data_IF_339718819149
#
_entry.id   IF_339718819149
#
_cell.length_a   1.000
_cell.length_b   1.000
_cell.length_c   1.000
_cell.angle_alpha   90.00
_cell.angle_beta   90.00
_cell.angle_gamma   90.00
#
_symmetry.space_group_name_H-M   'P 1'
#
loop_
_entity.id
_entity.type
_entity.pdbx_description
1 polymer ?
#
# COMPACT_ATOMS: atom_id res chain seq x y z
N UNK A 1 54.79 12.93 7.02
CA UNK A 1 54.35 11.96 5.73
C UNK A 1 53.73 11.11 7.05
N UNK A 2 52.54 10.94 8.06
CA UNK A 2 51.99 10.06 8.62
C UNK A 2 50.48 10.20 8.59
N UNK A 3 50.06 11.31 8.35
CA UNK A 3 48.51 11.34 8.18
C UNK A 3 47.43 11.52 7.34
N UNK A 4 47.93 11.39 6.16
CA UNK A 4 47.70 11.01 4.56
C UNK A 4 47.16 9.45 4.69
N UNK A 5 47.65 8.86 5.52
CA UNK A 5 47.15 7.56 5.16
C UNK A 5 46.31 7.20 6.21
N UNK A 6 45.99 7.55 6.76
CA UNK A 6 44.83 6.94 7.83
C UNK A 6 43.11 7.65 6.95
N UNK A 7 43.05 8.88 6.61
CA UNK A 7 42.03 9.03 5.73
C UNK A 7 41.48 8.91 4.40
N UNK A 8 42.62 7.58 3.90
CA UNK A 8 42.24 6.90 3.02
C UNK A 8 41.19 5.26 3.20
N UNK A 9 41.64 5.07 4.73
CA UNK A 9 41.23 3.73 5.23
C UNK A 9 39.83 4.13 5.82
N UNK A 10 39.15 5.21 6.22
CA UNK A 10 38.25 5.93 6.91
C UNK A 10 37.02 6.14 5.43
N UNK A 11 37.51 6.38 4.50
CA UNK A 11 36.97 6.21 2.94
C UNK A 11 36.57 5.02 2.35
N UNK A 12 37.49 4.36 2.73
CA UNK A 12 37.26 3.05 2.10
C UNK A 12 36.02 2.41 2.90
N UNK A 13 35.38 2.38 4.31
CA UNK A 13 33.83 1.82 5.07
C UNK A 13 33.51 2.54 4.51
N UNK A 14 33.19 3.68 3.90
CA UNK A 14 32.00 4.52 3.21
C UNK A 14 31.43 4.08 1.86
N UNK A 15 32.00 2.92 1.07
CA UNK A 15 31.93 1.85 0.66
C UNK A 15 31.49 0.35 1.09
N UNK A 16 30.26 1.03 2.07
CA UNK A 16 29.13 -0.32 1.87
C UNK A 16 28.41 0.30 0.99
N UNK A 17 28.44 -0.65 -0.14
CA UNK A 17 27.25 -1.14 -1.17
C UNK A 17 25.90 -0.71 -0.31
N UNK A 18 24.48 -0.27 -0.53
CA UNK A 18 23.84 -0.61 -0.44
C UNK A 18 23.61 -1.93 -0.51
N UNK A 19 23.12 -3.10 0.36
CA UNK A 19 23.34 -4.15 0.56
C UNK A 19 22.14 -4.29 0.67
N UNK A 20 20.84 -4.52 -0.07
CA UNK A 20 19.60 -5.04 -0.12
C UNK A 20 19.65 -6.04 1.22
N UNK A 21 19.14 -6.13 2.01
CA UNK A 21 18.58 -7.51 3.32
C UNK A 21 18.36 -8.38 2.13
N UNK A 22 18.95 -9.55 2.05
CA UNK A 22 17.91 -11.06 1.25
C UNK A 22 16.87 -11.18 2.29
N UNK A 23 16.76 -10.90 3.78
CA UNK A 23 15.89 -11.18 4.77
C UNK A 23 14.40 -10.34 4.00
N UNK A 24 14.79 -9.08 4.08
CA UNK A 24 13.99 -7.87 4.10
C UNK A 24 12.97 -7.81 2.63
N UNK A 25 13.94 -8.39 1.52
CA UNK A 25 13.84 -8.24 0.50
C UNK A 25 12.74 -10.05 0.18
N UNK A 26 13.02 -10.50 0.18
CA UNK A 26 12.35 -12.14 0.60
C UNK A 26 10.92 -11.69 1.25
N UNK A 27 10.77 -11.25 2.52
CA UNK A 27 9.28 -10.88 2.98
C UNK A 27 8.89 -9.88 2.22
N UNK A 28 9.26 -8.86 1.44
CA UNK A 28 8.70 -8.31 0.37
C UNK A 28 7.92 -8.83 -0.54
N UNK A 29 8.83 -9.67 -0.98
CA UNK A 29 8.48 -10.70 -2.38
C UNK A 29 7.51 -11.38 -1.94
N UNK A 30 7.80 -12.23 -0.57
CA UNK A 30 6.19 -13.17 -0.06
C UNK A 30 5.12 -12.78 -0.34
N UNK A 31 5.02 -11.15 -0.12
CA UNK A 31 3.77 -10.47 0.61
C UNK A 31 3.65 -10.32 -0.37
N UNK A 32 4.26 -9.91 -2.04
CA UNK A 32 3.57 -9.52 -3.12
C UNK A 32 3.18 -10.95 -3.84
N UNK A 33 3.77 -12.31 -3.87
CA UNK A 33 3.38 -12.97 -4.27
C UNK A 33 1.66 -13.08 -3.49
N UNK A 34 1.88 -13.41 -2.46
CA UNK A 34 0.59 -13.53 -1.55
C UNK A 34 -0.74 -12.82 -2.02
N UNK A 35 -0.34 -11.55 -2.11
CA UNK A 35 -1.10 -10.04 -2.34
C UNK A 35 -1.70 -10.42 -4.07
N UNK A 36 -0.74 -11.32 -5.19
CA UNK A 36 -1.36 -11.19 -6.20
C UNK A 36 -1.76 -12.07 -6.75
N UNK A 37 -1.90 -13.11 -5.72
CA UNK A 37 -3.03 -14.62 -5.67
C UNK A 37 -4.07 -14.29 -5.31
N UNK A 38 -4.22 -13.26 -4.76
CA UNK A 38 -5.78 -13.22 -3.59
C UNK A 38 -6.53 -11.40 -5.12
N UNK A 39 -5.80 -10.88 -5.70
CA UNK A 39 -6.34 -10.13 -6.61
C UNK A 39 -6.48 -10.51 -8.08
N UNK A 40 -5.46 -11.36 -8.19
CA UNK A 40 -5.60 -11.54 -9.62
C UNK A 40 -3.72 -10.90 -10.29
N UNK A 41 -3.14 -11.41 -11.27
CA UNK A 41 -1.97 -11.36 -11.74
C UNK A 41 -2.48 -9.84 -12.80
N UNK A 42 -2.11 -9.30 -12.38
CA UNK A 42 -1.92 -7.95 -13.56
C UNK A 42 -0.94 -7.18 -13.84
N UNK A 43 -0.88 -6.58 -14.72
CA UNK A 43 0.40 -5.91 -14.78
C UNK A 43 0.96 -4.63 -14.10
N UNK A 44 -0.35 -4.44 -13.10
CA UNK A 44 -0.36 -3.00 -12.26
C UNK A 44 0.58 -3.34 -10.87
N UNK A 45 0.94 -4.46 -10.38
CA UNK A 45 1.13 -4.93 -9.27
C UNK A 45 1.80 -3.93 -8.03
N UNK A 46 2.40 -3.02 -8.56
CA UNK A 46 2.55 -1.71 -7.99
C UNK A 46 1.85 -1.49 -7.41
N UNK A 47 0.35 -1.10 -8.30
CA UNK A 47 -0.84 0.24 -7.30
C UNK A 47 -1.19 -1.11 -6.56
N UNK A 48 -1.22 -2.48 -6.31
CA UNK A 48 -1.51 -3.40 -5.32
C UNK A 48 -1.09 -2.88 -3.95
N UNK A 49 0.02 -2.74 -4.23
CA UNK A 49 0.88 -2.63 -2.35
C UNK A 49 0.52 -1.10 -2.02
N UNK A 50 0.48 0.18 -2.83
CA UNK A 50 0.53 1.41 -2.87
C UNK A 50 -1.12 2.27 -2.83
N UNK A 51 -1.89 1.50 -3.32
CA UNK A 51 -3.21 1.78 -3.47
C UNK A 51 -4.35 1.15 -2.64
N UNK A 52 -4.66 0.74 -1.86
CA UNK A 52 -5.41 -0.33 -0.96
C UNK A 52 -6.96 -0.87 -1.74
N UNK A 53 -7.68 0.38 -1.51
CA UNK A 53 -8.75 0.71 -2.32
C UNK A 53 -8.88 0.24 -3.48
N UNK A 54 -7.98 0.67 -4.77
CA UNK A 54 -8.08 0.05 -5.53
C UNK A 54 -7.86 -1.39 -5.52
N UNK A 55 -7.07 -2.26 -4.75
CA UNK A 55 -7.04 -3.74 -4.93
C UNK A 55 -8.26 -4.52 -3.88
N UNK A 56 -8.66 -3.76 -3.59
CA UNK A 56 -10.28 -4.79 -2.34
C UNK A 56 -10.69 -4.40 -3.32
N UNK A 57 -11.38 -3.27 -4.10
CA UNK A 57 -12.60 -3.33 -4.65
C UNK A 57 -12.57 -3.23 -6.41
N UNK A 58 -11.26 -3.54 -7.09
CA UNK A 58 -11.05 -3.89 -8.49
C UNK A 58 -11.88 -4.78 -8.69
N UNK A 59 -12.36 -5.12 -9.83
CA UNK A 59 -12.65 -6.41 -10.43
C UNK A 59 -13.96 -7.78 -9.31
N UNK A 60 -14.36 -6.98 -8.29
CA UNK A 60 -15.22 -7.49 -8.15
C UNK A 60 -16.76 -7.12 -8.81
N UNK A 61 -17.34 -8.27 -9.12
CA UNK A 61 -19.03 -8.04 -9.73
C UNK A 61 -19.67 -7.20 -9.79
N UNK A 62 -20.10 -6.37 -11.18
CA UNK A 62 -20.89 -5.15 -10.89
C UNK A 62 -22.79 -5.96 -10.84
N UNK A 63 -23.01 -7.06 -10.81
CA UNK A 63 -24.27 -7.25 -10.80
C UNK A 63 -24.45 -8.42 -9.77
N UNK A 64 -23.77 -8.71 -9.07
CA UNK A 64 -23.89 -9.68 -7.75
C UNK A 64 -23.62 -9.15 -6.13
N UNK A 65 -24.37 -9.56 -5.44
CA UNK A 65 -23.54 -9.13 -4.03
C UNK A 65 -21.54 -9.81 -4.15
N UNK A 66 -21.56 -9.31 -3.94
CA UNK A 66 -19.68 -9.41 -3.81
C UNK A 66 -19.10 -9.79 -2.10
N UNK A 67 -19.84 -9.68 -1.45
CA UNK A 67 -20.00 -10.01 -0.10
C UNK A 67 -19.28 -11.37 0.36
N UNK A 68 -19.37 -11.95 -0.10
CA UNK A 68 -18.61 -12.88 0.51
C UNK A 68 -17.07 -13.49 -0.68
N UNK A 69 -17.39 -12.49 -1.58
CA UNK A 69 -16.07 -12.13 -2.09
C UNK A 69 -14.75 -11.33 -1.31
N UNK A 70 -15.72 -10.55 -0.94
CA UNK A 70 -15.04 -9.07 -0.50
C UNK A 70 -14.39 -9.71 1.04
N UNK A 71 -15.53 -10.30 1.72
CA UNK A 71 -15.00 -10.79 2.43
C UNK A 71 -13.54 -11.85 2.61
N UNK A 72 -13.61 -12.95 2.00
CA UNK A 72 -12.64 -13.55 1.52
C UNK A 72 -11.31 -12.96 1.16
N UNK A 73 -11.30 -11.63 0.06
CA UNK A 73 -10.26 -10.60 -0.62
C UNK A 73 -9.68 -10.57 1.02
N UNK A 74 -10.46 -9.45 1.87
CA UNK A 74 -9.98 -8.76 2.68
C UNK A 74 -9.35 -9.80 3.92
N UNK A 75 -10.29 -11.36 4.57
CA UNK A 75 -9.22 -11.67 4.85
C UNK A 75 -7.87 -12.38 4.09
N UNK A 76 -7.85 -12.77 3.57
CA UNK A 76 -6.74 -13.20 2.86
C UNK A 76 -5.75 -11.67 2.45
N UNK A 77 -5.74 -10.56 2.25
CA UNK A 77 -4.99 -9.65 2.33
C UNK A 77 -4.73 -9.75 3.70
N UNK A 78 -5.32 -9.39 4.94
CA UNK A 78 -4.76 -8.98 5.89
C UNK A 78 -4.29 -10.07 6.81
N UNK A 79 -4.32 -11.41 6.24
CA UNK A 79 -3.28 -12.50 6.53
C UNK A 79 -2.10 -12.26 6.15
N UNK A 80 -1.57 -12.04 4.97
CA UNK A 80 -0.64 -11.59 3.93
C UNK A 80 -0.03 -10.56 4.91
N UNK A 81 -0.88 -9.39 5.34
CA UNK A 81 -0.49 -8.23 5.71
C UNK A 81 0.39 -8.72 7.44
N UNK A 82 -0.12 -9.05 7.92
CA UNK A 82 0.34 -10.25 9.40
C UNK A 82 1.20 -10.69 9.30
N UNK A 83 1.50 -11.85 7.99
CA UNK A 83 2.81 -12.59 7.84
C UNK A 83 3.85 -11.74 7.72
N UNK A 84 3.21 -10.86 6.79
CA UNK A 84 4.28 -9.83 6.20
C UNK A 84 5.08 -9.30 7.20
N UNK A 85 4.59 -8.79 7.82
CA UNK A 85 4.66 -7.71 9.42
C UNK A 85 5.50 -8.24 10.37
N UNK A 86 5.23 -9.76 10.78
CA UNK A 86 5.80 -10.93 11.13
C UNK A 86 7.16 -10.95 10.61
N UNK A 87 7.71 -11.20 9.49
CA UNK A 87 8.91 -11.74 8.75
C UNK A 87 9.67 -10.33 8.98
N UNK A 88 9.29 -9.12 8.82
CA UNK A 88 9.99 -8.05 8.97
C UNK A 88 10.39 -7.73 9.90
N UNK A 89 9.82 -7.65 11.27
CA UNK A 89 10.07 -8.02 12.47
C UNK A 89 11.34 -8.87 12.97
N UNK A 90 11.21 -10.09 12.01
CA UNK A 90 12.15 -11.02 12.16
C UNK A 90 13.71 -10.48 11.98
N UNK A 91 13.90 -9.83 10.69
CA UNK A 91 14.78 -9.60 10.42
C UNK A 91 15.86 -8.20 10.88
N UNK A 92 16.95 -8.65 11.14
CA UNK A 92 17.98 -8.12 12.17
C UNK A 92 18.31 -6.12 11.53
N UNK A 93 17.01 -5.81 10.53
CA UNK A 93 17.80 -4.72 9.66
C UNK A 93 16.68 -3.47 10.39
N UNK A 94 16.62 -3.11 11.59
CA UNK A 94 15.99 -2.01 12.56
C UNK A 94 15.45 -1.11 11.55
N UNK A 95 16.09 -0.29 11.25
CA UNK A 95 15.69 0.97 9.95
C UNK A 95 15.05 0.88 8.76
N UNK A 96 15.43 -0.38 7.84
CA UNK A 96 14.70 -0.38 6.45
C UNK A 96 13.57 -1.58 7.04
N UNK A 97 13.31 -2.28 8.46
CA UNK A 97 12.20 -2.58 8.42
C UNK A 97 11.12 -2.01 8.94
N UNK A 98 11.45 -0.39 9.34
CA UNK A 98 10.63 0.25 10.16
C UNK A 98 9.76 1.07 8.56
N UNK A 99 10.74 0.95 8.13
CA UNK A 99 10.27 2.39 6.46
C UNK A 99 9.24 0.85 6.21
N UNK A 100 9.73 -0.10 5.77
CA UNK A 100 8.79 -1.03 5.48
C UNK A 100 7.66 -1.26 5.89
N UNK A 101 7.79 -1.31 7.54
CA UNK A 101 6.52 -1.59 8.17
C UNK A 101 5.34 -0.12 8.18
N UNK A 102 5.65 0.99 7.68
CA UNK A 102 5.64 2.43 7.89
C UNK A 102 4.70 2.51 6.10
N UNK A 103 5.26 2.03 5.35
CA UNK A 103 4.42 1.61 4.25
C UNK A 103 3.35 0.79 4.14
N UNK A 104 3.34 0.00 4.77
CA UNK A 104 1.96 -0.58 5.43
C UNK A 104 1.10 -0.17 5.99
N UNK A 105 1.07 1.12 6.75
CA UNK A 105 0.09 1.79 7.75
C UNK A 105 -1.15 1.54 7.20
N UNK A 106 -1.50 2.06 5.84
CA UNK A 106 -2.87 1.98 5.03
C UNK A 106 -3.75 0.60 5.58
N UNK A 107 -2.98 -0.89 5.21
CA UNK A 107 -2.93 -2.23 5.01
C UNK A 107 -3.23 -2.09 6.76
N UNK A 108 -2.53 -1.85 7.34
CA UNK A 108 -2.59 -2.36 8.73
C UNK A 108 -4.13 -1.30 9.46
N UNK A 109 -4.31 -0.20 9.00
CA UNK A 109 -5.24 0.13 9.63
C UNK A 109 -6.51 -0.34 8.75
N UNK A 110 -7.06 -1.19 7.50
CA UNK A 110 -7.80 -1.39 6.99
C UNK A 110 -8.10 -2.46 7.67
N UNK A 111 -7.20 -3.66 8.20
CA UNK A 111 -7.20 -4.77 8.76
C UNK A 111 -7.53 -5.01 10.32
N UNK A 112 -6.98 -3.63 11.07
CA UNK A 112 -7.78 -3.43 12.39
C UNK A 112 -8.98 -3.50 12.12
N UNK A 113 -9.69 -2.36 11.48
CA UNK A 113 -11.08 -1.86 10.83
C UNK A 113 -11.91 -3.08 10.83
N UNK A 114 -11.14 -3.84 9.65
CA UNK A 114 -11.91 -5.50 9.78
C UNK A 114 -11.79 -6.44 10.86
N UNK A 115 -11.14 -6.20 10.93
CA UNK A 115 -11.03 -7.65 12.84
C UNK A 115 -11.58 -6.88 13.96
N UNK A 116 -11.91 -5.68 13.92
CA UNK A 116 -12.12 -4.81 15.22
C UNK A 116 -13.49 -4.39 15.13
N UNK A 117 -14.35 -4.55 13.54
CA UNK A 117 -15.22 -3.61 13.35
C UNK A 117 -15.25 -1.97 13.92
N UNK A 118 -14.08 -1.43 13.63
CA UNK A 118 -13.75 -0.32 13.72
C UNK A 118 -14.72 0.89 13.20
N UNK A 119 -15.47 1.90 13.75
CA UNK A 119 -16.22 2.80 12.71
C UNK A 119 -17.21 1.92 11.92
N UNK A 120 -17.54 0.95 12.20
CA UNK A 120 -18.75 -0.22 11.59
C UNK A 120 -18.51 -0.32 10.34
N UNK A 121 -16.93 -0.97 10.31
CA UNK A 121 -16.63 -1.24 8.51
C UNK A 121 -16.82 -2.63 7.88
N UNK A 122 -17.04 -3.41 9.33
CA UNK A 122 -18.40 -4.90 8.95
C UNK A 122 -19.11 -4.89 8.71
N UNK A 123 -19.88 -4.07 9.76
CA UNK A 123 -21.37 -3.69 9.59
C UNK A 123 -21.77 -3.06 8.81
N UNK A 124 -21.33 -1.52 8.23
CA UNK A 124 -21.93 -0.75 7.46
C UNK A 124 -21.02 -0.34 5.99
N UNK A 125 -19.79 -0.56 6.12
CA UNK A 125 -18.96 -0.15 5.07
C UNK A 125 -18.66 -0.93 3.81
N UNK A 126 -18.32 -2.46 4.64
CA UNK A 126 -18.41 -3.88 3.78
C UNK A 126 -19.49 -4.21 3.38
N UNK A 127 -20.92 -4.16 3.51
CA UNK A 127 -21.57 -4.33 2.94
C UNK A 127 -21.79 -3.72 1.41
N UNK A 128 -21.49 -2.30 2.11
CA UNK A 128 -22.27 -1.10 0.99
C UNK A 128 -21.21 -1.38 -0.38
N UNK A 129 -19.91 -1.47 0.03
CA UNK A 129 -18.54 -2.19 -0.61
C UNK A 129 -18.80 -3.02 -1.51
N UNK A 130 -19.87 -4.01 -1.03
CA UNK A 130 -20.21 -5.46 -1.68
C UNK A 130 -20.66 -5.09 -2.47
N UNK A 131 -22.24 -3.72 -2.51
CA UNK A 131 -22.82 -3.21 -3.59
C UNK A 131 -22.49 -2.32 -4.86
N UNK A 132 -21.23 -1.44 -4.36
CA UNK A 132 -21.47 -0.27 -4.50
C UNK A 132 -19.44 -0.46 -5.31
N UNK A 133 -19.29 -1.46 -4.78
CA UNK A 133 -17.07 -1.21 -4.76
C UNK A 133 -16.80 -1.16 -5.98
N UNK A 134 -17.55 -1.56 -7.02
CA UNK A 134 -17.19 -2.17 -8.81
C UNK A 134 -17.22 -0.78 -9.53
N UNK A 135 -18.51 -0.28 -9.20
CA UNK A 135 -18.81 0.92 -9.73
C UNK A 135 -17.46 2.16 -9.00
N UNK A 136 -17.11 2.32 -7.81
CA UNK A 136 -16.46 2.78 -6.89
C UNK A 136 -15.02 2.22 -7.59
N UNK A 137 -14.86 1.35 -7.62
CA UNK A 137 -13.58 0.95 -7.96
C UNK A 137 -13.23 1.20 -9.45
N UNK A 138 -14.12 1.22 -10.27
CA UNK A 138 -13.99 1.49 -12.07
C UNK A 138 -14.13 3.26 -11.83
N UNK A 139 -14.69 4.11 -11.21
CA UNK A 139 -14.63 5.25 -11.41
C UNK A 139 -13.12 5.75 -11.08
N UNK A 140 -12.39 4.81 -9.88
CA UNK A 140 -11.25 5.84 -9.50
C UNK A 140 -10.09 4.73 -10.11
N UNK A 141 -10.34 4.00 -11.09
CA UNK A 141 -9.15 3.12 -11.63
C UNK A 141 -7.94 3.95 -12.25
N UNK A 142 -8.43 4.89 -13.30
CA UNK A 142 -7.33 5.91 -13.76
C UNK A 142 -6.23 6.18 -12.83
N UNK A 143 -6.80 6.84 -11.58
CA UNK A 143 -5.90 7.82 -10.50
C UNK A 143 -4.71 6.52 -9.89
N UNK A 144 -5.37 5.17 -9.42
CA UNK A 144 -4.81 4.18 -8.97
C UNK A 144 -3.40 3.71 -10.62
N UNK A 145 -3.60 4.50 -11.83
CA UNK A 145 -2.70 3.74 -12.73
C UNK A 145 -1.69 4.96 -12.83
N UNK A 146 -2.43 6.21 -12.19
CA UNK A 146 -1.66 7.34 -12.12
C UNK A 146 -0.56 7.13 -10.76
N UNK A 147 -0.77 6.73 -10.03
CA UNK A 147 -0.06 6.08 -8.93
C UNK A 147 0.91 5.33 -9.11
N UNK A 148 0.51 4.11 -9.83
CA UNK A 148 1.45 3.22 -10.32
C UNK A 148 2.00 3.46 -11.25
N UNK A 149 2.35 4.60 -12.00
CA UNK A 149 3.26 5.37 -12.77
C UNK A 149 4.03 6.08 -12.22
N UNK A 150 3.38 7.11 -10.99
CA UNK A 150 4.45 7.38 -10.29
C UNK A 150 5.52 6.78 -9.97
N UNK A 151 5.26 5.54 -9.14
CA UNK A 151 5.52 4.51 -8.04
C UNK A 151 6.82 4.08 -9.42
N UNK A 152 6.48 3.79 -10.41
CA UNK A 152 7.79 3.33 -11.73
C UNK A 152 8.25 4.08 -11.86
N UNK A 153 7.95 5.55 -12.12
CA UNK A 153 8.76 6.36 -12.44
C UNK A 153 9.79 6.67 -11.10
N UNK A 154 9.86 6.87 -10.25
CA UNK A 154 10.27 6.73 -8.52
C UNK A 154 11.47 6.06 -8.53
N UNK A 155 10.61 4.69 -8.98
CA UNK A 155 11.89 3.23 -8.68
C UNK A 155 13.10 3.70 -9.40
N UNK A 156 12.83 3.97 -11.28
CA UNK A 156 13.57 3.81 -11.89
C UNK A 156 14.44 5.39 -12.07
N UNK A 157 13.82 6.30 -11.55
CA UNK A 157 14.47 7.79 -12.08
C UNK A 157 14.64 8.39 -10.67
N UNK A 158 14.62 8.03 -9.70
CA UNK A 158 14.50 8.41 -8.00
C UNK A 158 15.93 8.99 -7.63
N UNK A 159 17.08 8.01 -8.29
CA UNK A 159 18.48 8.36 -8.38
C UNK A 159 18.66 9.85 -8.46
N UNK A 160 17.79 10.36 -9.74
CA UNK A 160 18.57 11.34 -10.27
C UNK A 160 17.57 12.43 -9.98
N UNK A 161 16.36 12.12 -9.74
CA UNK A 161 15.55 13.45 -9.29
C UNK A 161 14.49 13.06 -8.14
N UNK A 162 14.70 12.28 -6.52
CA UNK A 162 13.98 12.02 -5.97
C UNK A 162 13.00 13.03 -5.40
N UNK A 163 13.39 14.19 -5.09
CA UNK A 163 12.77 15.58 -4.91
C UNK A 163 11.41 15.60 -5.49
N UNK A 164 11.80 15.45 -7.30
CA UNK A 164 10.51 15.73 -8.05
C UNK A 164 9.58 14.42 -7.83
N UNK A 165 10.32 13.48 -8.32
CA UNK A 165 9.74 12.24 -8.40
C UNK A 165 8.64 11.84 -7.25
N UNK A 166 9.48 11.97 -5.93
CA UNK A 166 8.45 12.13 -4.51
C UNK A 166 7.33 13.49 -4.28
N UNK A 167 7.71 14.29 -4.89
CA UNK A 167 6.39 15.23 -5.02
C UNK A 167 5.53 14.86 -6.03
N UNK A 168 5.58 14.43 -7.01
CA UNK A 168 4.58 13.63 -8.22
C UNK A 168 3.85 12.63 -7.96
N UNK A 169 4.86 11.88 -6.83
CA UNK A 169 3.91 10.50 -5.94
C UNK A 169 3.04 11.23 -4.93
N UNK A 170 3.17 12.07 -4.68
CA UNK A 170 2.30 12.63 -3.33
C UNK A 170 1.21 13.36 -3.85
N UNK A 171 1.16 13.94 -4.95
CA UNK A 171 0.27 14.52 -5.80
C UNK A 171 -0.77 13.17 -6.07
N UNK A 172 0.12 12.62 -6.81
CA UNK A 172 -0.99 10.83 -7.47
C UNK A 172 -1.62 10.92 -6.94
N UNK A 173 -0.97 9.98 -5.59
CA UNK A 173 -2.08 9.72 -4.11
C UNK A 173 -2.96 10.87 -3.53
N UNK A 174 -2.68 11.90 -3.64
CA UNK A 174 -3.71 13.04 -3.38
C UNK A 174 -4.95 13.02 -4.06
N UNK A 175 -4.57 12.81 -5.61
CA UNK A 175 -5.75 12.53 -6.39
C UNK A 175 -6.21 11.45 -6.53
N UNK A 176 -5.94 10.17 -6.07
CA UNK A 176 -6.04 8.84 -6.06
C UNK A 176 -7.20 8.76 -4.56
N UNK A 177 -6.93 9.21 -3.35
CA UNK A 177 -7.42 9.41 -2.36
C UNK A 177 -8.84 10.48 -2.18
N UNK A 178 -8.68 11.75 -3.02
CA UNK A 178 -9.38 12.23 -2.98
C UNK A 178 -10.55 11.55 -4.00
N UNK A 179 -10.48 10.98 -4.85
CA UNK A 179 -11.64 10.11 -5.98
C UNK A 179 -12.14 9.30 -5.04
N UNK A 180 -11.67 8.57 -3.93
CA UNK A 180 -11.83 7.04 -3.52
C UNK A 180 -13.33 7.66 -2.12
N UNK A 181 -12.59 9.30 -1.94
CA UNK A 181 -13.23 9.75 -0.71
C UNK A 181 -14.81 10.11 -1.16
N UNK A 182 -14.51 10.76 -2.09
CA UNK A 182 -16.01 11.39 -3.17
C UNK A 182 -16.70 10.13 -3.53
N UNK A 183 -15.85 9.02 -3.98
CA UNK A 183 -17.30 8.14 -4.58
C UNK A 183 -17.78 7.80 -3.58
N UNK A 184 -16.91 7.21 -2.39
CA UNK A 184 -17.18 6.41 -1.39
C UNK A 184 -18.67 6.86 -0.70
N UNK A 185 -18.50 8.79 -0.56
CA UNK A 185 -19.84 9.61 -0.26
C UNK A 185 -20.46 9.15 -1.01
N UNK A 186 -20.72 9.53 -2.58
CA UNK A 186 -21.50 9.51 -3.74
C UNK A 186 -22.62 7.83 -3.51
N UNK A 187 -21.78 6.49 -3.02
CA UNK A 187 -22.45 5.42 -3.05
C UNK A 187 -22.96 5.02 -1.94
N UNK A 188 -21.65 5.26 -1.24
CA UNK A 188 -22.34 4.73 0.52
C UNK A 188 -22.07 5.81 1.65
N UNK A 189 -22.00 7.31 1.29
CA UNK A 189 -22.48 8.03 2.50
C UNK A 189 -21.60 8.50 3.39
N UNK A 190 -21.85 9.24 4.39
CA UNK A 190 -21.30 9.93 5.48
C UNK A 190 -20.32 8.63 6.29
N UNK A 191 -20.66 7.64 6.62
CA UNK A 191 -19.46 6.98 7.45
C UNK A 191 -18.34 6.15 6.52
N UNK A 192 -18.77 5.93 5.18
CA UNK A 192 -17.45 5.62 4.38
C UNK A 192 -16.51 6.37 4.35
N UNK A 193 -17.43 7.48 3.42
CA UNK A 193 -16.39 8.72 3.11
C UNK A 193 -14.93 8.90 4.60
N UNK A 194 -15.81 9.74 5.76
CA UNK A 194 -15.16 9.58 6.79
C UNK A 194 -14.20 8.15 7.55
N UNK A 195 -14.82 7.66 7.44
CA UNK A 195 -13.12 6.08 7.26
C UNK A 195 -12.42 6.23 6.39
N UNK A 196 -12.35 6.77 5.31
CA UNK A 196 -11.57 6.87 4.21
C UNK A 196 -10.88 8.29 4.80
N UNK A 197 -10.87 9.11 4.94
CA UNK A 197 -10.39 10.33 5.09
C UNK A 197 -9.58 9.98 6.39
N UNK A 198 -10.27 9.08 7.71
CA UNK A 198 -9.78 9.00 8.93
C UNK A 198 -8.65 8.17 8.55
N UNK A 199 -8.35 6.88 7.49
CA UNK A 199 -7.86 5.66 7.04
C UNK A 199 -6.16 6.88 6.18
N UNK A 200 -6.34 7.91 5.29
CA UNK A 200 -5.83 8.88 5.03
C UNK A 200 -5.03 9.47 5.59
N UNK A 201 -5.37 10.55 6.60
CA UNK A 201 -5.24 10.59 8.41
C UNK A 201 -3.86 9.98 8.43
N UNK A 202 -4.38 9.11 9.25
CA UNK A 202 -3.49 7.70 9.89
C UNK A 202 -2.48 7.29 9.28
N UNK A 203 -2.31 7.31 7.89
CA UNK A 203 -1.22 6.88 7.18
C UNK A 203 0.00 8.15 6.78
N UNK A 204 -0.77 9.11 6.47
CA UNK A 204 0.41 10.24 6.08
C UNK A 204 1.04 10.97 7.72
N UNK A 205 1.25 10.22 8.35
CA UNK A 205 2.52 10.41 9.32
C UNK A 205 3.89 10.11 9.69
#
# INVERSE_FOLDING_TARGET
MCLKRAVLFLHLTALTASHSSPCLLRCKDNNMNEVEKVVGRTNDWTADLVAPMHSILRGLPETANSHPALINRLRSICKANIEFANCVRSCNQRTAGIILLKGQTSWTNICAAFRHNIGEFTSAIVPCWARHGAEVGRRCALYATIVHNAVLDLVDNGIHAIQQHVSDLCKSITMYDKCYVWQADAFCGERAWRFLLQLNQNSSV
#
